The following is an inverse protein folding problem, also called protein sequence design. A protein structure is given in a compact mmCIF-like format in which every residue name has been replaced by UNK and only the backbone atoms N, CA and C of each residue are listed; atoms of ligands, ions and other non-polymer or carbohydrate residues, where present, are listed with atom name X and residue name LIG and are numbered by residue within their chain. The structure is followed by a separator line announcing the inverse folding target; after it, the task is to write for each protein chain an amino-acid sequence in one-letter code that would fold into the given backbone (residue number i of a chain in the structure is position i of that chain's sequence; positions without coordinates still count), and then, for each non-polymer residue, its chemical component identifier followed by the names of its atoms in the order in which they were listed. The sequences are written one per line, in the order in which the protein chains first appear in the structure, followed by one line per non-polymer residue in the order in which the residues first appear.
data_IF_917507673883
#
_entry.id   IF_917507673883
#
_cell.length_a   1.000
_cell.length_b   1.000
_cell.length_c   1.000
_cell.angle_alpha   90.00
_cell.angle_beta   90.00
_cell.angle_gamma   90.00
#
_symmetry.space_group_name_H-M   'P 1'
#
loop_
_entity.id
_entity.type
_entity.pdbx_description
1 polymer ?
#
# COMPACT_ATOMS: atom_id res chain seq x y z
N UNK A 1 -15.13 -16.17 -18.60
CA UNK A 1 -15.67 -17.59 -17.74
C UNK A 1 -13.86 -18.78 -17.50
N UNK A 2 -14.15 -19.33 -18.47
CA UNK A 2 -13.38 -20.77 -18.64
C UNK A 2 -11.86 -19.99 -18.73
N UNK A 3 -11.52 -19.08 -19.78
CA UNK A 3 -10.00 -18.25 -19.54
C UNK A 3 -9.43 -17.45 -18.10
N UNK A 4 -10.42 -16.60 -17.09
CA UNK A 4 -10.43 -15.92 -15.97
C UNK A 4 -10.52 -17.41 -14.82
N UNK A 5 -10.78 -18.43 -15.40
CA UNK A 5 -10.43 -19.62 -13.87
C UNK A 5 -9.35 -19.85 -14.06
N UNK A 6 -8.50 -20.28 -15.57
CA UNK A 6 -7.30 -20.60 -16.17
C UNK A 6 -6.36 -19.65 -15.31
N UNK A 7 -6.10 -18.33 -14.77
CA UNK A 7 -5.55 -17.24 -14.60
C UNK A 7 -4.82 -17.25 -12.87
N UNK A 8 -6.04 -17.68 -12.07
CA UNK A 8 -6.29 -17.55 -10.69
C UNK A 8 -5.15 -19.06 -10.64
N UNK A 9 -4.65 -19.96 -11.07
CA UNK A 9 -4.28 -21.04 -10.20
C UNK A 9 -2.68 -21.08 -11.02
N UNK A 10 -2.28 -19.88 -11.65
CA UNK A 10 -0.97 -19.59 -12.21
C UNK A 10 -0.23 -18.35 -11.86
N UNK A 11 -0.97 -17.60 -10.69
CA UNK A 11 -0.21 -16.66 -10.33
C UNK A 11 0.37 -16.26 -8.98
N UNK A 12 1.98 -16.08 -8.79
CA UNK A 12 2.53 -16.76 -7.98
C UNK A 12 2.31 -15.76 -6.72
N UNK A 13 1.59 -16.39 -5.41
CA UNK A 13 1.95 -15.87 -4.08
C UNK A 13 2.65 -14.83 -3.87
N UNK A 14 2.53 -13.52 -3.77
CA UNK A 14 3.20 -12.57 -3.57
C UNK A 14 2.65 -11.87 -2.06
N UNK A 15 3.39 -11.69 -1.21
CA UNK A 15 3.36 -11.39 0.00
C UNK A 15 4.12 -9.97 -0.18
N UNK A 16 3.74 -9.42 0.98
CA UNK A 16 3.71 -7.95 1.16
C UNK A 16 3.85 -7.44 2.64
N UNK A 17 4.82 -6.57 3.02
CA UNK A 17 4.90 -5.67 4.07
C UNK A 17 4.61 -4.65 3.76
N UNK A 18 3.04 -3.70 4.21
CA UNK A 18 2.32 -2.68 4.11
C UNK A 18 2.60 -2.00 5.21
N UNK A 19 2.82 -0.38 4.96
CA UNK A 19 2.60 0.67 6.09
C UNK A 19 1.85 1.88 5.66
N UNK A 20 1.42 2.31 6.25
CA UNK A 20 0.46 3.78 6.54
C UNK A 20 1.24 5.18 7.44
N UNK A 21 2.54 5.45 6.58
CA UNK A 21 3.07 6.27 7.01
C UNK A 21 2.79 7.45 8.14
N UNK A 22 3.06 7.94 8.99
CA UNK A 22 3.05 9.31 9.36
C UNK A 22 4.58 10.04 9.60
N UNK A 23 4.78 11.04 9.51
CA UNK A 23 6.20 11.49 9.89
C UNK A 23 6.21 12.12 11.02
N UNK A 24 7.80 11.90 11.57
CA UNK A 24 8.24 12.75 12.64
C UNK A 24 7.11 14.06 12.57
N UNK A 25 6.48 14.69 13.85
CA UNK A 25 5.76 16.17 13.41
C UNK A 25 6.54 17.32 13.24
N UNK A 26 7.97 16.54 13.94
CA UNK A 26 9.16 17.86 13.07
C UNK A 26 9.73 18.35 12.04
N UNK A 27 9.68 16.84 11.56
CA UNK A 27 10.32 17.06 10.56
C UNK A 27 9.81 17.27 9.03
N UNK A 28 9.98 18.60 8.17
CA UNK A 28 8.80 18.89 7.40
C UNK A 28 8.43 18.41 6.28
N UNK A 29 7.02 18.58 5.88
CA UNK A 29 6.12 17.50 5.35
C UNK A 29 6.71 17.09 3.65
N UNK A 30 7.65 18.45 2.91
CA UNK A 30 8.52 18.51 1.66
C UNK A 30 9.58 17.60 2.03
N UNK A 31 10.39 17.62 3.17
CA UNK A 31 11.32 16.66 3.51
C UNK A 31 11.15 15.37 3.61
N UNK A 32 10.59 15.36 3.52
CA UNK A 32 9.84 13.32 4.58
C UNK A 32 10.29 12.71 3.15
N UNK A 33 10.20 12.74 1.76
CA UNK A 33 10.43 11.45 0.88
C UNK A 33 12.02 11.41 1.25
N UNK A 34 13.21 12.78 1.12
CA UNK A 34 14.20 12.13 0.96
C UNK A 34 14.51 11.88 2.64
N UNK A 35 14.16 12.20 3.94
CA UNK A 35 14.69 11.51 5.34
C UNK A 35 13.88 9.78 5.16
N UNK A 36 12.82 10.00 4.12
CA UNK A 36 12.74 8.28 4.04
C UNK A 36 13.23 7.71 3.16
N UNK A 37 14.15 7.69 1.81
CA UNK A 37 15.17 7.46 1.18
C UNK A 37 16.10 6.53 2.29
N UNK A 38 16.49 8.10 2.57
CA UNK A 38 18.26 8.01 3.39
C UNK A 38 17.13 6.37 4.83
N UNK A 39 16.28 6.41 5.39
CA UNK A 39 15.83 5.32 6.24
C UNK A 39 16.11 3.68 5.06
N UNK A 40 15.73 3.76 4.05
CA UNK A 40 15.26 2.90 3.14
C UNK A 40 17.08 2.20 3.00
N UNK A 41 17.85 3.06 2.71
CA UNK A 41 19.04 3.26 2.75
C UNK A 41 20.00 2.33 3.73
N UNK A 42 19.75 3.31 4.67
CA UNK A 42 19.91 2.25 6.21
C UNK A 42 19.53 0.98 5.97
N UNK A 43 18.30 0.79 5.96
CA UNK A 43 17.50 -0.34 5.91
C UNK A 43 18.10 -1.64 4.99
N UNK A 44 18.60 -1.46 3.81
CA UNK A 44 19.76 -2.26 3.25
C UNK A 44 20.97 -2.48 3.44
N UNK A 45 21.69 -1.82 4.23
CA UNK A 45 23.19 -2.31 4.71
C UNK A 45 22.35 -3.54 5.93
N UNK A 46 21.37 -4.01 6.57
CA UNK A 46 20.81 -4.65 7.47
C UNK A 46 20.83 -5.94 6.60
N UNK A 47 21.40 -6.99 6.48
CA UNK A 47 21.57 -8.41 6.02
C UNK A 47 20.67 -8.68 6.63
N UNK A 48 19.87 -8.97 7.29
CA UNK A 48 18.03 -9.46 7.59
C UNK A 48 17.12 -8.65 6.86
N UNK A 49 17.07 -7.55 6.62
CA UNK A 49 16.47 -6.95 5.39
C UNK A 49 16.64 -7.37 4.09
N UNK A 50 17.98 -7.28 4.00
CA UNK A 50 18.04 -7.66 2.29
C UNK A 50 18.16 -9.04 1.67
N UNK A 51 17.77 -10.16 2.83
CA UNK A 51 17.63 -10.97 2.69
C UNK A 51 16.33 -11.46 2.30
N UNK A 52 15.51 -10.61 3.19
CA UNK A 52 13.76 -10.65 3.52
C UNK A 52 13.23 -9.79 2.49
N UNK A 53 13.60 -8.98 1.96
CA UNK A 53 13.00 -7.81 0.94
C UNK A 53 13.02 -7.75 -0.02
N UNK A 54 12.56 -8.28 -1.29
CA UNK A 54 12.44 -8.49 -2.78
C UNK A 54 12.53 -7.38 -3.60
N UNK A 55 11.86 -5.98 -3.05
CA UNK A 55 11.79 -4.87 -3.79
C UNK A 55 10.97 -4.27 -2.76
N UNK A 56 11.22 -2.63 -3.11
CA UNK A 56 10.46 -1.59 -2.06
C UNK A 56 10.02 -0.57 -2.95
N UNK A 57 8.62 -0.26 -2.65
CA UNK A 57 8.18 0.94 -3.54
C UNK A 57 7.70 2.19 -2.24
N UNK A 58 8.13 3.08 -2.00
CA UNK A 58 7.94 4.26 -1.24
C UNK A 58 7.28 5.31 -2.10
N UNK A 59 5.45 5.34 -1.76
CA UNK A 59 4.48 5.76 -2.01
C UNK A 59 4.39 7.47 -1.51
N UNK A 60 5.01 8.69 -1.57
CA UNK A 60 4.87 9.82 -0.65
C UNK A 60 3.20 10.55 -1.45
N UNK A 61 2.97 10.96 -0.27
CA UNK A 61 1.32 11.95 -0.53
C UNK A 61 1.55 12.91 -1.31
N UNK A 62 0.91 13.44 -2.25
CA UNK A 62 0.99 14.61 -2.70
C UNK A 62 0.59 16.03 -2.33
N UNK A 63 1.01 16.77 -2.18
CA UNK A 63 0.65 17.49 -1.15
C UNK A 63 0.26 18.77 -1.52
N UNK A 64 0.08 18.89 -3.07
CA UNK A 64 -0.72 20.15 -3.91
C UNK A 64 -2.41 19.46 -4.17
N UNK A 65 -2.57 18.30 -3.22
CA UNK A 65 -3.67 17.97 -3.79
C UNK A 65 -5.00 18.35 -2.82
N UNK A 66 -5.70 18.89 -2.97
CA UNK A 66 -6.74 18.96 -2.43
C UNK A 66 -7.77 18.22 -2.79
N UNK A 67 -8.61 17.37 -2.10
CA UNK A 67 -9.59 16.53 -2.32
C UNK A 67 -10.39 15.94 -1.40
N UNK A 68 -11.61 16.75 -0.77
CA UNK A 68 -12.35 16.17 0.12
C UNK A 68 -12.02 14.95 1.04
N UNK A 69 -11.80 13.93 0.05
CA UNK A 69 -11.85 12.30 0.03
C UNK A 69 -10.54 11.99 0.31
N UNK A 70 -9.80 12.59 0.38
CA UNK A 70 -8.16 12.47 0.43
C UNK A 70 -7.45 12.98 2.01
N UNK A 71 -7.12 11.70 2.85
CA UNK A 71 -6.64 12.10 4.13
C UNK A 71 -5.27 13.01 4.43
N UNK A 72 -5.26 13.88 4.91
CA UNK A 72 -4.05 14.83 5.30
C UNK A 72 -2.97 14.02 6.43
N UNK A 73 -3.66 13.62 6.98
CA UNK A 73 -2.96 12.66 8.47
C UNK A 73 -2.13 11.31 8.41
N UNK A 74 -1.79 11.27 7.03
CA UNK A 74 -0.85 10.94 6.68
C UNK A 74 0.47 10.83 5.37
N UNK A 75 1.20 10.77 5.56
CA UNK A 75 2.65 11.39 4.63
C UNK A 75 2.65 10.29 3.25
N UNK A 76 2.57 9.11 3.83
CA UNK A 76 2.96 8.13 3.03
C UNK A 76 2.55 6.67 2.95
N UNK A 77 2.49 6.37 1.88
CA UNK A 77 2.94 4.52 2.40
C UNK A 77 3.68 3.55 1.59
N UNK A 78 4.07 2.57 2.29
CA UNK A 78 5.41 1.57 1.61
C UNK A 78 4.89 0.43 1.74
N UNK A 79 5.39 0.10 -0.06
CA UNK A 79 5.40 -1.02 -0.23
C UNK A 79 6.35 -2.00 -0.35
N UNK A 80 6.10 -3.18 0.68
CA UNK A 80 7.69 -3.99 0.58
C UNK A 80 6.87 -5.38 0.11
N UNK A 81 8.21 -5.88 -1.49
CA UNK A 81 7.37 -7.25 -1.52
C UNK A 81 8.45 -8.38 -0.52
N UNK A 82 8.03 -9.33 -0.25
CA UNK A 82 8.50 -10.17 0.57
C UNK A 82 9.18 -11.33 0.60
N UNK A 83 10.52 -11.95 0.70
CA UNK A 83 10.62 -13.43 -0.33
C UNK A 83 9.48 -14.94 0.42
N UNK A 84 9.10 -14.44 0.91
CA UNK A 84 7.95 -15.82 1.71
C UNK A 84 7.09 -14.78 2.51
N UNK A 85 6.22 -15.87 3.43
CA UNK A 85 4.98 -14.88 4.71
C UNK A 85 6.30 -15.44 5.40
N UNK A 86 6.99 -15.63 6.09
CA UNK A 86 7.70 -15.85 6.95
C UNK A 86 8.36 -15.12 7.52
N UNK A 87 9.25 -14.40 6.33
CA UNK A 87 10.07 -13.49 6.39
C UNK A 87 9.07 -12.26 7.03
N UNK A 88 7.67 -12.05 6.75
CA UNK A 88 7.20 -10.74 7.52
C UNK A 88 7.20 -10.83 8.88
N UNK A 89 7.40 -11.96 9.84
CA UNK A 89 7.25 -12.07 11.20
C UNK A 89 9.01 -12.09 11.44
N UNK A 90 9.56 -12.51 10.85
CA UNK A 90 11.32 -12.38 10.77
C UNK A 90 11.99 -10.96 11.17
N UNK A 91 11.44 -10.29 9.92
CA UNK A 91 12.07 -8.95 9.79
C UNK A 91 12.15 -7.91 11.25
N UNK A 92 11.56 -8.82 12.15
CA UNK A 92 10.93 -7.96 13.22
C UNK A 92 12.20 -8.01 14.58
N UNK A 93 12.79 -9.43 14.71
CA UNK A 93 13.09 -9.86 15.62
C UNK A 93 14.94 -10.11 15.63
N UNK A 94 15.55 -9.39 14.55
CA UNK A 94 16.89 -9.82 14.21
C UNK A 94 17.71 -8.26 15.19
N UNK A 95 18.52 -8.25 15.98
CA UNK A 95 19.00 -8.01 17.32
C UNK A 95 19.87 -6.70 16.13
N UNK A 96 20.62 -6.90 15.37
CA UNK A 96 21.49 -6.25 14.40
C UNK A 96 20.66 -5.04 13.91
N UNK A 97 19.77 -5.84 13.45
CA UNK A 97 18.68 -4.69 12.39
C UNK A 97 17.75 -3.63 13.51
N UNK A 98 17.20 -4.13 14.29
CA UNK A 98 17.00 -3.74 15.57
C UNK A 98 17.75 -2.21 15.92
N UNK A 99 19.03 -2.69 16.23
CA UNK A 99 20.56 -1.72 16.91
C UNK A 99 20.60 -0.37 15.59
N UNK A 100 20.01 -0.74 14.89
CA UNK A 100 20.69 0.08 13.34
C UNK A 100 19.80 1.03 13.46
N UNK A 101 18.45 0.30 13.29
CA UNK A 101 16.92 1.00 12.49
C UNK A 101 16.22 1.43 13.19
N UNK A 102 16.68 1.04 14.87
CA UNK A 102 15.42 1.75 15.52
C UNK A 102 15.54 3.03 16.10
N UNK A 103 17.11 3.50 16.85
CA UNK A 103 17.88 5.00 16.25
C UNK A 103 16.87 6.24 15.45
N UNK A 104 17.03 5.41 13.89
CA UNK A 104 16.60 6.28 12.92
C UNK A 104 15.22 6.67 13.02
N UNK A 105 14.23 5.48 12.96
CA UNK A 105 12.74 5.44 13.48
C UNK A 105 12.10 6.71 13.78
N UNK A 106 12.10 7.02 14.96
CA UNK A 106 11.91 8.87 14.99
C UNK A 106 12.54 9.96 14.36
N UNK A 107 13.36 9.82 14.03
CA UNK A 107 13.15 11.09 12.89
C UNK A 107 13.04 10.94 11.92
N UNK A 108 12.08 10.36 11.41
CA UNK A 108 11.70 10.27 10.59
C UNK A 108 10.34 9.94 10.90
N UNK A 109 9.79 9.29 11.69
CA UNK A 109 8.15 8.70 11.58
C UNK A 109 8.05 9.20 12.77
N UNK A 110 6.52 9.38 12.84
CA UNK A 110 5.68 9.75 14.17
C UNK A 110 6.12 8.15 15.37
N UNK A 111 6.26 7.22 14.68
CA UNK A 111 6.55 6.32 16.36
C UNK A 111 7.44 5.05 15.25
N UNK A 112 7.08 4.13 15.65
CA UNK A 112 8.20 2.62 15.30
C UNK A 112 7.72 2.38 14.04
N UNK A 113 8.36 1.54 13.16
CA UNK A 113 7.82 0.98 11.86
C UNK A 113 6.85 -0.43 12.15
N UNK A 114 6.87 -0.89 12.69
CA UNK A 114 6.60 -2.32 13.73
C UNK A 114 4.39 -1.79 14.09
N UNK A 115 4.66 -0.48 14.69
CA UNK A 115 3.40 -0.08 15.05
C UNK A 115 2.15 0.10 14.07
N UNK A 116 2.60 0.26 12.77
CA UNK A 116 1.70 1.04 11.66
C UNK A 116 1.87 -0.02 10.59
N UNK A 117 2.90 -1.29 10.52
CA UNK A 117 2.60 -2.08 9.54
C UNK A 117 1.88 -3.58 9.31
N UNK A 118 1.46 -3.94 8.41
CA UNK A 118 0.89 -4.78 8.13
C UNK A 118 1.44 -5.84 7.13
N UNK A 119 1.17 -6.92 7.42
CA UNK A 119 1.45 -8.07 6.33
C UNK A 119 0.48 -8.37 5.74
N UNK A 120 0.17 -8.85 4.18
CA UNK A 120 -0.76 -8.78 3.55
C UNK A 120 -0.67 -9.74 2.23
N UNK A 121 -1.30 -10.79 2.03
CA UNK A 121 -1.29 -11.29 0.30
C UNK A 121 -1.99 -10.07 -0.65
N UNK A 122 -1.17 -10.45 -1.94
CA UNK A 122 -1.57 -9.28 -3.07
C UNK A 122 -2.45 -10.34 -3.72
N UNK A 123 -3.34 -9.64 -4.30
CA UNK A 123 -4.46 -10.13 -5.66
C UNK A 123 -4.01 -9.20 -6.79
N UNK A 124 -3.88 -9.36 -7.87
CA UNK A 124 -4.55 -8.45 -8.72
C UNK A 124 -5.92 -8.73 -9.26
N UNK A 125 -6.89 -7.38 -9.72
CA UNK A 125 -7.63 -7.82 -9.74
C UNK A 125 -8.47 -7.12 -11.19
N UNK A 126 -7.22 -6.46 -11.47
CA UNK A 126 -8.06 -5.55 -12.83
C UNK A 126 -6.15 -5.42 -13.40
N UNK A 127 -5.94 -5.56 -14.36
CA UNK A 127 -4.95 -5.24 -15.57
C UNK A 127 -5.31 -5.10 -17.18
N UNK A 128 -4.53 -3.74 -17.71
CA UNK A 128 -4.17 -3.57 -18.61
C UNK A 128 -2.75 -3.17 -19.36
N UNK A 129 -2.45 -3.41 -18.67
CA UNK A 129 -0.46 -3.45 -18.53
C UNK A 129 -0.03 -4.28 -20.01
N UNK A 130 0.83 -3.95 -20.52
CA UNK A 130 1.91 -4.55 -21.32
C UNK A 130 2.40 -5.60 -20.83
N UNK A 131 2.49 -6.68 -21.32
CA UNK A 131 2.84 -8.25 -20.65
C UNK A 131 4.45 -8.12 -19.79
N UNK A 132 5.38 -7.22 -20.61
CA UNK A 132 6.46 -6.70 -19.90
C UNK A 132 6.42 -6.25 -18.95
N UNK A 133 5.80 -4.76 -18.69
CA UNK A 133 4.96 -4.06 -17.46
C UNK A 133 4.55 -4.93 -16.55
N UNK A 134 3.18 -5.91 -16.95
CA UNK A 134 2.11 -6.49 -15.93
C UNK A 134 3.49 -7.60 -14.85
N UNK A 135 4.67 -7.71 -15.19
CA UNK A 135 5.54 -8.39 -14.45
C UNK A 135 6.38 -7.87 -13.32
N UNK A 136 5.62 -6.52 -13.40
CA UNK A 136 6.20 -5.57 -11.84
C UNK A 136 5.23 -6.25 -10.97
N UNK A 137 5.71 -6.15 -10.22
CA UNK A 137 5.14 -6.51 -9.02
C UNK A 137 4.83 -4.79 -7.84
N UNK A 138 5.35 -4.07 -8.08
CA UNK A 138 5.57 -2.92 -7.29
C UNK A 138 5.45 -1.61 -8.79
N UNK A 139 5.08 -0.40 -8.11
CA UNK A 139 4.76 0.67 -8.91
C UNK A 139 6.48 1.53 -8.90
N UNK A 140 6.91 1.97 -10.47
CA UNK A 140 7.72 2.33 -10.60
C UNK A 140 8.24 3.47 -9.97
N UNK A 141 9.51 4.50 -10.20
CA UNK A 141 9.49 5.98 -10.16
C UNK A 141 8.78 6.96 -10.73
N UNK A 142 8.17 7.84 -9.91
CA UNK A 142 7.21 8.91 -10.77
C UNK A 142 5.93 8.28 -10.72
N UNK A 143 5.51 6.77 -10.76
CA UNK A 143 4.13 6.26 -10.63
C UNK A 143 3.38 6.87 -9.95
N UNK A 144 2.15 7.32 -10.34
CA UNK A 144 0.60 8.18 -9.67
C UNK A 144 -0.17 6.77 -9.00
N UNK A 145 -0.64 7.05 -8.07
CA UNK A 145 -1.55 5.99 -7.08
C UNK A 145 -2.65 6.59 -6.39
N UNK A 146 -3.61 6.06 -6.40
CA UNK A 146 -4.60 6.16 -5.14
C UNK A 146 -4.61 5.28 -4.21
N UNK A 147 -4.10 5.19 -3.26
CA UNK A 147 -4.21 4.04 -2.03
C UNK A 147 -5.38 4.06 -1.04
N UNK A 148 -6.09 2.86 -1.08
CA UNK A 148 -7.41 3.00 -0.04
C UNK A 148 -6.92 1.85 0.95
N UNK A 149 -7.45 2.35 2.03
CA UNK A 149 -7.22 1.64 3.47
C UNK A 149 -8.71 1.63 3.72
N UNK A 150 -9.56 -0.09 3.67
CA UNK A 150 -10.56 0.14 3.55
C UNK A 150 -10.92 -0.69 4.76
N UNK A 151 -12.22 -0.60 5.74
CA UNK A 151 -12.63 -1.44 6.95
C UNK A 151 -14.12 -1.62 6.57
N UNK A 152 -14.39 -2.41 6.92
CA UNK A 152 -16.27 -2.40 6.83
C UNK A 152 -16.41 -2.66 8.52
N UNK A 153 -15.75 -3.39 9.19
CA UNK A 153 -16.25 -4.08 10.56
C UNK A 153 -14.94 -3.62 11.52
N UNK A 154 -15.34 -2.84 12.23
CA UNK A 154 -14.61 -2.66 13.71
C UNK A 154 -13.67 -3.95 14.36
N UNK A 155 -14.10 -4.84 14.01
CA UNK A 155 -14.05 -6.05 14.65
C UNK A 155 -13.15 -6.81 13.62
N UNK A 156 -12.02 -7.61 14.18
CA UNK A 156 -10.76 -8.53 13.21
C UNK A 156 -11.59 -9.94 13.17
N UNK A 157 -11.77 -10.20 11.83
CA UNK A 157 -12.43 -11.18 11.69
C UNK A 157 -11.31 -12.40 11.34
N UNK A 158 -10.13 -12.74 10.90
CA UNK A 158 -9.02 -13.04 10.69
C UNK A 158 -8.79 -12.68 8.85
N UNK A 159 -8.30 -13.27 8.24
CA UNK A 159 -7.69 -13.26 7.28
C UNK A 159 -8.89 -13.24 5.98
N UNK A 160 -9.07 -12.08 5.26
CA UNK A 160 -10.08 -12.12 4.96
C UNK A 160 -9.63 -12.90 3.01
N UNK A 161 -10.57 -13.59 2.75
CA UNK A 161 -11.01 -13.96 1.17
C UNK A 161 -10.60 -12.72 0.37
N UNK A 162 -9.70 -12.65 -0.50
CA UNK A 162 -9.39 -11.99 -1.85
C UNK A 162 -10.64 -11.92 -2.07
N UNK A 163 -11.55 -10.63 -3.42
CA UNK A 163 -12.32 -11.23 -4.03
C UNK A 163 -11.73 -11.24 -5.27
N UNK A 164 -12.33 -12.57 -5.69
CA UNK A 164 -12.14 -13.41 -6.80
C UNK A 164 -12.08 -12.43 -8.30
N UNK A 165 -12.90 -11.01 -8.05
CA UNK A 165 -13.41 -10.73 -9.53
C UNK A 165 -13.04 -9.06 -8.71
N UNK A 166 -12.89 -8.08 -9.49
CA UNK A 166 -12.59 -6.41 -9.12
C UNK A 166 -14.29 -6.13 -8.65
N UNK A 167 -14.38 -5.94 -7.25
CA UNK A 167 -15.78 -5.33 -7.11
C UNK A 167 -16.48 -4.25 -8.22
N UNK A 168 -17.37 -4.22 -8.24
CA UNK A 168 -17.91 -3.34 -9.00
C UNK A 168 -17.57 -1.83 -8.69
N UNK A 169 -17.58 -1.51 -7.28
CA UNK A 169 -17.33 -0.16 -6.42
C UNK A 169 -16.08 0.53 -6.53
N UNK A 170 -14.91 -0.70 -6.62
CA UNK A 170 -13.81 -0.19 -7.17
C UNK A 170 -13.42 0.03 -8.41
N UNK A 171 -14.37 0.02 -9.48
CA UNK A 171 -14.53 0.13 -11.09
C UNK A 171 -15.69 1.64 -11.67
N UNK A 172 -15.96 2.38 -10.57
CA UNK A 172 -16.90 3.44 -11.40
C UNK A 172 -16.56 4.47 -11.15
N UNK A 173 -16.84 5.60 -11.73
CA UNK A 173 -16.13 6.88 -11.80
C UNK A 173 -14.75 7.03 -12.18
N UNK A 174 -13.63 8.17 -11.73
CA UNK A 174 -12.45 8.18 -12.35
C UNK A 174 -11.88 6.82 -11.94
N UNK A 175 -12.12 6.00 -10.80
CA UNK A 175 -11.42 4.76 -10.62
C UNK A 175 -11.35 3.71 -11.42
N UNK A 176 -11.82 4.08 -12.39
CA UNK A 176 -12.26 2.90 -13.48
C UNK A 176 -11.21 3.15 -14.82
N UNK A 177 -10.79 4.25 -14.74
CA UNK A 177 -9.30 4.86 -15.54
C UNK A 177 -7.87 4.13 -15.00
N UNK A 178 -7.95 3.40 -13.91
CA UNK A 178 -6.48 2.93 -13.49
C UNK A 178 -6.23 1.95 -14.40
N UNK A 179 -4.87 1.81 -14.80
CA UNK A 179 -4.30 0.67 -15.73
C UNK A 179 -4.25 -0.80 -14.85
N UNK A 180 -4.00 -0.72 -13.79
CA UNK A 180 -3.76 -1.94 -12.82
C UNK A 180 -4.92 -1.77 -11.75
N UNK A 181 -5.07 -2.48 -10.90
CA UNK A 181 -5.96 -2.74 -9.86
C UNK A 181 -5.82 -3.71 -8.59
N UNK A 182 -4.91 -3.30 -7.79
CA UNK A 182 -4.02 -4.34 -6.77
C UNK A 182 -5.01 -4.46 -5.71
N UNK A 183 -5.30 -5.90 -5.00
CA UNK A 183 -6.17 -5.51 -3.74
C UNK A 183 -5.20 -6.53 -2.71
N UNK A 184 -4.65 -5.80 -1.34
CA UNK A 184 -3.98 -7.16 -0.46
C UNK A 184 -4.49 -6.80 0.72
N UNK A 185 -4.77 -8.08 0.96
CA UNK A 185 -5.88 -8.69 2.44
C UNK A 185 -4.85 -8.74 3.25
N UNK A 186 -5.32 -8.72 4.34
CA UNK A 186 -4.37 -8.67 5.53
C UNK A 186 -4.25 -10.35 5.95
N UNK A 187 -3.52 -10.54 6.51
CA UNK A 187 -3.01 -12.47 6.93
C UNK A 187 -2.92 -12.06 8.36
N UNK A 188 -2.68 -11.12 9.19
CA UNK A 188 -2.40 -11.44 10.45
C UNK A 188 -3.53 -10.34 11.09
N UNK A 189 -3.06 -10.37 12.65
CA UNK A 189 -4.34 -8.76 12.69
C UNK A 189 -3.14 -7.42 12.77
N UNK A 190 -3.93 -6.50 12.25
CA UNK A 190 -3.30 -5.14 12.28
C UNK A 190 -2.72 -4.91 13.78
N UNK A 191 -1.92 -3.80 13.88
CA UNK A 191 -1.46 -3.04 14.70
C UNK A 191 -3.03 -1.81 15.03
N UNK A 192 -2.67 -1.73 16.17
CA UNK A 192 -3.68 -0.65 16.98
C UNK A 192 -4.45 0.39 16.42
N UNK A 193 -5.31 1.00 16.13
CA UNK A 193 -5.96 2.12 14.96
C UNK A 193 -5.31 2.04 14.02
N UNK A 194 -4.78 0.54 13.33
CA UNK A 194 -4.64 0.01 11.69
C UNK A 194 -5.82 -0.93 11.28
N UNK A 195 -6.52 -1.23 11.45
CA UNK A 195 -7.38 -2.39 11.63
C UNK A 195 -8.01 -2.63 10.00
N UNK A 196 -6.99 -1.70 9.20
CA UNK A 196 -7.91 -2.11 7.50
C UNK A 196 -8.03 -3.54 7.06
N UNK A 197 -8.60 -4.15 6.75
CA UNK A 197 -9.02 -5.39 5.94
C UNK A 197 -8.64 -5.39 4.48
N UNK A 198 -8.82 -4.16 3.64
CA UNK A 198 -8.24 -3.88 2.06
C UNK A 198 -7.52 -3.06 2.41
N UNK A 199 -6.15 -3.19 1.51
CA UNK A 199 -5.50 -2.18 1.19
C UNK A 199 -5.46 -1.93 -0.49
N UNK A 200 -5.76 -1.07 -0.95
CA UNK A 200 -6.60 -1.37 -2.67
C UNK A 200 -5.58 -0.48 -3.34
N UNK A 201 -4.94 -0.76 -4.14
CA UNK A 201 -3.89 0.06 -4.96
C UNK A 201 -4.12 0.67 -6.46
N UNK A 202 -4.81 1.43 -6.98
CA UNK A 202 -5.03 1.75 -8.34
C UNK A 202 -4.22 2.87 -8.94
N UNK A 203 -3.67 2.14 -9.87
CA UNK A 203 -2.73 2.51 -10.99
C UNK A 203 -2.89 3.58 -11.60
N UNK A 204 -2.38 4.29 -12.23
CA UNK A 204 -2.64 5.83 -13.28
C UNK A 204 -1.47 5.91 -14.31
N UNK A 205 -1.61 5.72 -15.40
CA UNK A 205 -0.76 6.56 -16.40
C UNK A 205 -0.06 8.39 -16.49
N UNK A 206 -1.41 8.93 -15.92
CA UNK A 206 -1.05 10.12 -15.51
C UNK A 206 -1.78 10.70 -14.34
N UNK A 207 -0.64 11.57 -13.83
CA UNK A 207 -1.71 12.53 -12.59
C UNK A 207 -2.79 12.88 -13.10
N UNK A 208 -2.94 13.52 -13.97
CA UNK A 208 -5.04 13.97 -14.04
C UNK A 208 -5.36 12.80 -13.90
N UNK A 209 -5.28 11.32 -14.60
CA UNK A 209 -5.85 10.11 -14.11
C UNK A 209 -6.57 10.37 -12.76
N UNK A 210 -5.68 10.07 -11.95
CA UNK A 210 -5.31 10.01 -10.52
C UNK A 210 -5.53 10.93 -9.81
N UNK A 211 -5.92 12.34 -10.29
CA UNK A 211 -6.46 13.42 -10.00
C UNK A 211 -8.19 13.16 -10.07
N UNK A 212 -8.92 13.16 -10.82
CA UNK A 212 -10.16 12.87 -11.67
C UNK A 212 -10.01 11.89 -10.70
N UNK A 213 -9.81 10.41 -10.37
CA UNK A 213 -9.94 9.80 -9.68
C UNK A 213 -10.55 10.14 -8.19
N UNK A 214 -9.34 10.68 -7.86
CA UNK A 214 -9.32 11.05 -6.48
C UNK A 214 -10.93 11.99 -6.37
N UNK A 215 -11.23 13.04 -6.89
CA UNK A 215 -12.18 13.71 -7.32
C UNK A 215 -13.45 13.25 -7.54
N UNK A 216 -13.35 11.91 -7.88
CA UNK A 216 -14.29 11.43 -8.27
C UNK A 216 -15.15 10.48 -7.22
N UNK A 217 -14.03 9.98 -6.54
CA UNK A 217 -14.52 9.80 -5.18
C UNK A 217 -15.61 9.92 -3.80
N UNK A 218 -16.95 8.88 -4.23
CA UNK A 218 -18.15 9.08 -3.67
C UNK A 218 -18.37 8.09 -2.17
N UNK A 219 -17.60 8.79 -1.37
CA UNK A 219 -17.41 8.57 -0.16
C UNK A 219 -18.57 8.60 1.11
N UNK A 220 -20.14 9.47 0.53
CA UNK A 220 -21.01 9.21 0.94
C UNK A 220 -21.88 8.09 1.00
N UNK A 221 -22.73 8.27 2.30
CA UNK A 221 -23.59 6.95 2.92
C UNK A 221 -23.63 6.14 1.78
N UNK A 222 -24.90 6.22 0.94
CA UNK A 222 -25.30 5.17 -0.17
C UNK A 222 -23.72 4.56 -0.68
N UNK A 223 -23.06 4.75 -0.93
CA UNK A 223 -21.47 3.69 -1.69
C UNK A 223 -20.28 3.07 -0.42
N UNK A 224 -21.50 3.18 0.90
CA UNK A 224 -20.73 2.10 2.06
C UNK A 224 -21.49 1.01 2.41
N UNK A 225 -22.49 1.07 1.71
CA UNK A 225 -23.75 -0.40 2.26
C UNK A 225 -23.38 -1.90 1.86
N UNK A 226 -22.21 -2.10 0.89
CA UNK A 226 -21.87 -3.42 0.31
C UNK A 226 -20.51 -3.72 0.82
N UNK A 227 -20.59 -5.15 1.38
CA UNK A 227 -19.34 -5.85 1.23
C UNK A 227 -18.08 -5.08 0.90
N UNK A 228 -17.96 -4.45 -0.23
CA UNK A 228 -16.66 -3.91 -1.35
C UNK A 228 -17.03 -2.59 -1.25
N UNK A 229 -17.44 -1.70 0.08
CA UNK A 229 -17.98 -0.15 -0.16
C UNK A 229 -17.22 0.31 0.85
N UNK A 230 -17.02 1.59 1.03
CA UNK A 230 -15.71 2.11 1.69
C UNK A 230 -15.36 2.04 3.12
N UNK A 231 -16.76 1.98 3.86
CA UNK A 231 -16.48 1.70 5.08
C UNK A 231 -15.87 2.84 6.27
N UNK A 232 -14.98 2.72 7.02
CA UNK A 232 -14.01 3.53 7.39
C UNK A 232 -12.97 2.93 7.13
N UNK A 233 -12.85 4.30 6.09
CA UNK A 233 -11.46 4.69 5.01
C UNK A 233 -10.43 5.48 4.95
N UNK A 234 -9.26 5.50 4.35
CA UNK A 234 -8.34 6.25 4.20
C UNK A 234 -7.86 6.11 2.75
N UNK A 235 -8.10 7.21 2.14
CA UNK A 235 -7.87 7.43 0.68
C UNK A 235 -6.24 8.28 0.40
N UNK A 236 -5.66 7.86 -0.25
CA UNK A 236 -4.04 8.75 -0.36
C UNK A 236 -3.94 8.67 -1.56
N UNK A 237 -3.91 9.87 -2.15
CA UNK A 237 -3.03 9.82 -3.58
C UNK A 237 -1.69 10.21 -3.65
N UNK A 238 -1.23 9.15 -3.69
CA UNK A 238 0.59 9.36 -3.76
C UNK A 238 1.64 9.24 -4.90
N UNK A 239 2.80 9.72 -4.81
CA UNK A 239 4.01 9.54 -6.18
C UNK A 239 4.86 8.52 -5.77
N UNK A 240 5.09 7.49 -6.54
CA UNK A 240 6.34 6.62 -6.02
C UNK A 240 7.28 7.86 -6.06
N UNK A 241 7.89 8.32 -4.74
CA UNK A 241 9.59 9.09 -4.81
C UNK A 241 10.79 8.01 -4.87
N UNK A 242 10.85 6.77 -4.42
CA UNK A 242 11.66 5.41 -4.23
C UNK A 242 11.26 4.49 -4.98
N UNK A 243 11.64 3.57 -5.51
CA UNK A 243 11.41 2.31 -6.31
C UNK A 243 12.92 1.81 -6.25
N UNK A 244 12.73 0.74 -6.12
CA UNK A 244 14.20 -0.58 -6.02
C UNK A 244 13.70 -1.73 -5.87
N UNK A 245 14.18 -3.50 -6.63
CA UNK A 245 14.22 -4.59 -5.87
C UNK A 245 14.90 -4.76 -4.54
#
# INVERSE_FOLDING_TARGET
MAEEMLKEENQPTVWKMIYLARRNPALAAADFPQAWREHSALGRQCKNVGQRVKAVAQCSRQLQVDASALSTDYDGVNLMVLADREAGSAIWDDPETLAIMRPDEPRVFADYVRNFSVLCRQQVLYERMPADVSAALLPQNEQVMLIGFLQRSDEWQGAVTSPVLCPPHWRIGGVNQASRIVCNTLDEKAPAGYGYRYIVEWWFDTVEQALSAAQSLNASAAAQDDEFGWGEHVFMLAEVTHARP
#
